data_IF_545610266048
#
_entry.id   IF_545610266048
#
_cell.length_a   1.000
_cell.length_b   1.000
_cell.length_c   1.000
_cell.angle_alpha   90.00
_cell.angle_beta   90.00
_cell.angle_gamma   90.00
#
_symmetry.space_group_name_H-M   'P 1'
#
loop_
_entity.id
_entity.type
_entity.pdbx_description
1 polymer ?
#
# COMPACT_ATOMS: atom_id res chain seq x y z
N UNK A 1 12.81 -3.98 -12.25
CA UNK A 1 11.58 -4.14 -11.08
C UNK A 1 10.92 -5.01 -11.60
N UNK A 2 10.09 -6.09 -12.32
CA UNK A 2 10.20 -7.29 -11.84
C UNK A 2 11.24 -8.08 -12.33
N UNK A 3 11.70 -8.86 -10.91
CA UNK A 3 12.40 -9.71 -10.92
C UNK A 3 12.29 -11.37 -11.33
N UNK A 4 11.42 -10.97 -11.13
CA UNK A 4 10.48 -12.93 -11.54
C UNK A 4 10.43 -13.64 -12.79
N UNK A 5 9.88 -11.67 -14.01
CA UNK A 5 9.61 -11.80 -14.96
C UNK A 5 11.03 -12.09 -15.85
N UNK A 6 12.15 -10.98 -15.11
CA UNK A 6 12.98 -11.39 -15.41
C UNK A 6 13.95 -12.70 -15.42
N UNK A 7 13.78 -13.36 -14.42
CA UNK A 7 14.11 -15.05 -14.36
C UNK A 7 13.97 -15.64 -15.33
N UNK A 8 12.75 -15.37 -15.98
CA UNK A 8 11.49 -16.65 -16.37
C UNK A 8 12.19 -16.33 -18.01
N UNK A 9 12.37 -14.99 -18.71
CA UNK A 9 12.15 -15.07 -19.82
C UNK A 9 13.56 -14.53 -20.48
N UNK A 10 14.83 -14.09 -19.65
CA UNK A 10 15.82 -13.77 -20.01
C UNK A 10 16.95 -14.69 -20.12
N UNK A 11 17.54 -14.91 -21.29
CA UNK A 11 19.17 -15.64 -21.20
C UNK A 11 20.03 -15.12 -20.37
N UNK A 12 20.19 -13.52 -20.48
CA UNK A 12 21.11 -12.60 -20.15
C UNK A 12 20.87 -11.78 -19.18
N UNK A 13 21.58 -11.27 -18.18
CA UNK A 13 20.96 -10.07 -17.25
C UNK A 13 22.25 -9.03 -16.90
N UNK A 14 22.46 -7.80 -17.43
CA UNK A 14 22.95 -6.52 -16.34
C UNK A 14 22.40 -5.89 -15.62
N UNK A 15 23.21 -5.65 -14.76
CA UNK A 15 22.77 -4.71 -13.44
C UNK A 15 23.54 -3.46 -13.56
N UNK A 16 22.96 -1.98 -13.28
CA UNK A 16 23.96 -1.43 -13.88
C UNK A 16 23.79 -0.25 -12.37
N UNK A 17 24.48 0.87 -12.36
CA UNK A 17 24.52 1.67 -11.02
C UNK A 17 25.13 2.84 -11.50
N UNK A 18 24.53 4.52 -11.62
CA UNK A 18 24.81 5.41 -12.06
C UNK A 18 25.43 5.25 -13.37
N UNK A 19 24.96 4.56 -14.39
CA UNK A 19 24.90 4.53 -16.24
C UNK A 19 26.35 3.35 -16.23
N UNK A 20 27.00 2.79 -15.45
CA UNK A 20 27.88 1.57 -15.19
C UNK A 20 27.70 0.62 -15.06
N UNK A 21 27.81 -0.70 -15.94
CA UNK A 21 27.55 -2.06 -15.54
C UNK A 21 28.76 -3.10 -14.09
N UNK A 22 27.47 -3.12 -13.54
CA UNK A 22 28.55 -3.72 -12.17
C UNK A 22 28.85 -5.14 -12.38
N UNK A 23 27.89 -5.45 -12.88
CA UNK A 23 27.51 -7.22 -13.21
C UNK A 23 26.84 -7.71 -14.60
N UNK A 24 27.37 -8.82 -15.40
CA UNK A 24 26.33 -9.13 -16.30
C UNK A 24 26.51 -10.56 -16.33
N UNK A 25 26.00 -11.34 -16.96
CA UNK A 25 25.75 -12.91 -17.19
C UNK A 25 24.94 -13.47 -17.20
N UNK A 26 25.00 -15.08 -17.48
CA UNK A 26 23.31 -15.60 -17.62
C UNK A 26 22.73 -15.24 -16.57
N UNK A 27 21.35 -15.45 -16.73
CA UNK A 27 20.39 -15.29 -15.55
C UNK A 27 20.11 -15.78 -14.51
N UNK A 28 20.04 -17.01 -14.82
CA UNK A 28 20.66 -18.38 -13.37
C UNK A 28 21.85 -17.59 -12.71
N UNK A 29 22.69 -17.49 -13.49
CA UNK A 29 24.29 -17.17 -12.13
C UNK A 29 24.09 -15.50 -11.36
N UNK A 30 23.32 -14.84 -12.01
CA UNK A 30 23.36 -12.87 -11.55
C UNK A 30 22.42 -13.30 -10.84
N UNK A 31 20.98 -13.88 -11.04
CA UNK A 31 20.29 -14.24 -10.04
C UNK A 31 20.08 -15.03 -8.59
N UNK A 32 21.04 -16.17 -8.75
CA UNK A 32 20.83 -16.97 -7.35
C UNK A 32 22.36 -16.78 -7.01
N UNK A 33 23.49 -15.80 -8.03
CA UNK A 33 24.69 -16.28 -6.84
C UNK A 33 25.26 -14.61 -7.14
N UNK A 34 24.82 -13.57 -7.19
CA UNK A 34 25.24 -12.40 -7.58
C UNK A 34 26.50 -11.78 -6.99
N UNK A 35 27.48 -11.39 -7.63
CA UNK A 35 29.09 -11.02 -7.06
C UNK A 35 28.78 -9.94 -7.02
N UNK A 36 28.52 -8.63 -7.17
CA UNK A 36 28.57 -7.71 -6.96
C UNK A 36 27.27 -7.17 -5.98
N UNK A 37 28.11 -6.05 -5.15
CA UNK A 37 27.06 -5.76 -3.64
C UNK A 37 25.50 -5.09 -4.13
N UNK A 38 25.43 -4.66 -5.39
CA UNK A 38 24.29 -4.02 -6.11
C UNK A 38 23.41 -5.22 -6.27
N UNK A 39 23.78 -6.07 -7.00
CA UNK A 39 23.26 -7.42 -6.90
C UNK A 39 23.15 -8.08 -6.36
N UNK A 40 23.74 -8.89 -4.99
CA UNK A 40 23.14 -8.85 -4.01
C UNK A 40 22.08 -7.80 -3.19
N UNK A 41 22.19 -6.64 -3.34
CA UNK A 41 21.04 -5.65 -2.48
C UNK A 41 19.92 -6.07 -3.02
N UNK A 42 19.58 -5.69 -4.79
CA UNK A 42 18.69 -6.12 -5.37
C UNK A 42 17.93 -7.37 -5.11
N UNK A 43 18.74 -8.68 -5.21
CA UNK A 43 18.20 -10.12 -5.34
C UNK A 43 17.20 -9.95 -4.07
N UNK A 44 18.17 -9.96 -2.73
CA UNK A 44 17.69 -9.98 -1.43
C UNK A 44 16.66 -9.08 -1.20
N UNK A 45 16.41 -8.13 -1.87
CA UNK A 45 14.90 -6.95 -1.06
C UNK A 45 13.78 -7.70 -2.30
N UNK A 46 14.05 -8.78 -3.04
CA UNK A 46 12.75 -9.16 -3.54
C UNK A 46 12.30 -10.19 -2.73
N UNK A 47 10.74 -9.97 -2.45
CA UNK A 47 9.97 -10.93 -1.57
C UNK A 47 9.93 -11.91 -2.08
N UNK A 48 10.19 -12.68 -1.02
CA UNK A 48 10.13 -14.45 -1.39
C UNK A 48 8.69 -14.72 -1.59
N UNK A 49 8.45 -15.94 -3.05
CA UNK A 49 7.32 -16.72 -3.26
C UNK A 49 6.93 -17.00 -2.57
N UNK A 50 7.87 -18.15 -1.54
CA UNK A 50 7.36 -19.43 -1.75
C UNK A 50 7.33 -19.78 0.26
N UNK A 51 7.36 -18.27 1.17
CA UNK A 51 7.25 -18.45 2.40
C UNK A 51 6.95 -16.39 2.64
N UNK A 52 5.96 -16.75 3.74
CA UNK A 52 6.21 -15.47 4.69
C UNK A 52 7.67 -15.19 5.38
N UNK A 53 8.20 -13.98 5.46
CA UNK A 53 8.70 -13.15 6.34
C UNK A 53 8.55 -12.39 7.10
N UNK A 54 9.08 -12.40 8.33
CA UNK A 54 9.37 -10.97 9.25
C UNK A 54 9.42 -9.41 8.54
N UNK A 55 10.74 -9.50 8.15
CA UNK A 55 10.83 -8.29 7.18
C UNK A 55 11.84 -8.29 6.29
N UNK A 56 11.55 -7.57 5.25
CA UNK A 56 12.44 -7.47 3.96
C UNK A 56 14.07 -6.85 4.89
N UNK A 57 15.37 -7.74 4.28
CA UNK A 57 16.53 -7.95 4.52
C UNK A 57 17.20 -6.91 3.42
N UNK A 58 17.61 -5.71 3.77
CA UNK A 58 18.11 -4.92 3.34
C UNK A 58 19.61 -4.58 2.98
N UNK A 59 20.26 -4.53 2.16
CA UNK A 59 21.59 -4.71 1.95
C UNK A 59 21.71 -3.15 1.74
N UNK A 60 23.27 -2.32 2.40
CA UNK A 60 23.73 -1.29 1.98
C UNK A 60 24.48 -1.59 0.22
N UNK A 61 25.24 -0.65 -0.35
CA UNK A 61 26.04 -0.54 -1.24
C UNK A 61 27.20 -0.80 -0.72
N UNK A 62 27.64 -0.70 0.99
CA UNK A 62 29.09 -1.35 1.12
C UNK A 62 28.90 -2.70 1.58
N UNK A 63 27.48 -3.25 1.55
CA UNK A 63 27.39 -4.94 1.82
C UNK A 63 27.08 -5.04 3.26
N UNK A 64 27.12 -3.70 3.93
CA UNK A 64 26.15 -3.93 5.31
C UNK A 64 24.98 -4.12 5.45
N UNK A 65 24.43 -5.31 6.08
CA UNK A 65 22.73 -5.19 6.37
C UNK A 65 22.23 -3.74 7.48
N UNK A 66 21.62 -3.44 6.20
CA UNK A 66 20.62 -1.61 7.15
C UNK A 66 19.95 -2.48 7.71
N UNK A 67 20.09 -2.80 9.06
CA UNK A 67 19.17 -2.53 10.26
C UNK A 67 18.43 -1.43 10.20
N UNK A 68 17.29 -0.74 9.54
CA UNK A 68 16.57 0.36 9.94
C UNK A 68 16.66 0.52 11.42
N UNK A 69 17.16 1.62 11.88
CA UNK A 69 16.88 1.83 13.68
C UNK A 69 16.04 2.09 13.50
N UNK A 70 14.57 1.02 13.24
CA UNK A 70 13.14 1.58 13.61
C UNK A 70 12.87 1.41 15.18
N UNK A 71 13.59 0.85 15.87
CA UNK A 71 13.66 0.73 17.56
C UNK A 71 13.93 2.13 17.77
N UNK A 72 14.81 3.24 17.56
CA UNK A 72 14.86 4.68 18.12
C UNK A 72 14.10 5.67 17.34
N UNK A 73 13.28 5.23 16.15
CA UNK A 73 12.18 6.16 15.24
C UNK A 73 10.73 5.70 16.04
N UNK A 74 10.52 4.42 16.25
CA UNK A 74 9.48 4.22 17.08
C UNK A 74 9.17 4.86 18.31
N UNK A 75 10.30 4.88 19.49
CA UNK A 75 10.30 5.20 20.80
C UNK A 75 10.15 6.35 20.58
N UNK A 76 9.72 7.05 19.90
CA UNK A 76 9.59 8.69 19.98
C UNK A 76 8.11 8.65 19.28
N UNK A 77 7.74 8.26 18.68
CA UNK A 77 6.37 7.74 17.50
C UNK A 77 5.26 7.28 18.97
N UNK A 78 5.69 6.06 19.95
CA UNK A 78 4.85 5.59 21.16
C UNK A 78 4.86 6.43 22.21
N UNK A 79 5.96 7.21 22.22
CA UNK A 79 5.65 8.93 23.32
C UNK A 79 4.93 9.64 23.31
N UNK A 80 4.44 10.03 21.60
CA UNK A 80 3.66 11.10 21.13
C UNK A 80 2.13 10.51 21.22
N UNK A 81 1.89 9.27 20.34
CA UNK A 81 0.60 8.75 19.80
C UNK A 81 0.09 7.80 20.90
N UNK A 82 1.13 7.10 21.63
CA UNK A 82 0.29 6.10 22.33
C UNK A 82 -0.09 4.97 21.71
N UNK A 83 0.48 3.74 22.73
CA UNK A 83 -0.29 2.25 21.87
C UNK A 83 -1.28 1.85 21.71
N UNK A 84 -1.86 1.53 20.52
CA UNK A 84 -3.76 1.46 20.44
C UNK A 84 -3.43 0.20 21.11
N UNK A 85 -4.73 -0.21 22.06
CA UNK A 85 -5.19 -1.75 22.36
C UNK A 85 -6.07 -1.76 21.46
N UNK A 86 -5.57 -3.12 21.19
CA UNK A 86 -6.29 -3.84 19.83
C UNK A 86 -7.88 -4.81 20.57
N UNK A 87 -8.45 -4.63 20.05
CA UNK A 87 -10.17 -5.39 20.34
C UNK A 87 -10.16 -5.88 19.13
N UNK A 88 -10.30 -6.86 18.92
CA UNK A 88 -10.93 -7.88 17.94
C UNK A 88 -12.59 -7.57 17.42
N UNK A 89 -12.39 -5.99 16.99
CA UNK A 89 -13.54 -5.51 16.46
C UNK A 89 -13.79 -5.08 15.36
N UNK A 90 -14.24 -5.64 14.76
CA UNK A 90 -14.79 -4.88 12.93
C UNK A 90 -14.58 -3.29 13.31
N UNK A 91 -13.68 -2.82 12.20
CA UNK A 91 -13.28 -1.18 12.20
C UNK A 91 -14.52 -1.25 10.53
N UNK A 92 -14.29 -1.65 9.82
CA UNK A 92 -14.64 -1.87 8.55
C UNK A 92 -15.49 -2.67 7.96
N UNK A 93 -16.73 -2.98 7.65
CA UNK A 93 -17.99 -3.86 6.90
C UNK A 93 -18.57 -3.73 5.82
N UNK A 94 -18.41 -4.07 4.74
CA UNK A 94 -18.93 -4.18 3.23
C UNK A 94 -19.91 -5.18 3.63
N UNK A 95 -21.10 -4.57 2.96
CA UNK A 95 -22.68 -5.39 3.27
C UNK A 95 -23.26 -5.24 1.64
N UNK A 96 -22.99 -6.52 0.67
CA UNK A 96 -23.63 -6.35 -0.78
C UNK A 96 -23.37 -5.11 -1.37
N UNK A 97 -22.36 -4.16 -1.19
CA UNK A 97 -21.99 -3.22 -1.94
C UNK A 97 -21.87 -3.40 -3.54
N UNK A 98 -22.23 -2.98 -4.12
CA UNK A 98 -22.08 -2.62 -5.81
C UNK A 98 -22.07 -1.33 -6.36
N UNK A 99 -21.36 -1.39 -7.52
CA UNK A 99 -21.02 -0.42 -8.07
C UNK A 99 -21.30 -0.01 -9.57
N UNK A 100 -22.16 0.37 -10.32
CA UNK A 100 -22.11 0.42 -11.74
C UNK A 100 -21.61 2.03 -12.38
N UNK A 101 -21.04 1.90 -13.43
CA UNK A 101 -20.32 3.41 -14.14
C UNK A 101 -21.47 3.30 -15.12
N UNK A 102 -22.23 4.73 -15.33
CA UNK A 102 -22.65 4.64 -17.19
C UNK A 102 -21.04 5.03 -17.24
N UNK A 103 -21.32 4.23 -18.97
CA UNK A 103 -20.23 4.58 -20.25
C UNK A 103 -20.98 5.97 -20.65
N UNK A 104 -19.95 7.05 -20.49
CA UNK A 104 -20.79 8.08 -20.72
C UNK A 104 -20.33 8.52 -22.41
N UNK A 105 -20.56 7.60 -23.19
CA UNK A 105 -20.38 7.72 -24.04
C UNK A 105 -21.30 8.33 -25.18
N UNK A 106 -21.05 9.67 -25.15
CA UNK A 106 -21.80 10.79 -25.59
C UNK A 106 -22.43 10.76 -26.81
N UNK A 107 -21.73 9.79 -28.09
CA UNK A 107 -21.97 9.12 -29.22
C UNK A 107 -22.86 8.37 -29.63
N UNK A 108 -23.28 7.59 -28.86
CA UNK A 108 -23.89 6.39 -29.00
C UNK A 108 -25.57 6.56 -29.13
N UNK A 109 -26.08 6.83 -29.73
CA UNK A 109 -27.74 6.79 -29.84
C UNK A 109 -28.24 5.66 -28.93
N UNK A 110 -29.12 5.67 -28.10
CA UNK A 110 -30.01 4.81 -27.62
C UNK A 110 -30.26 3.21 -28.18
N UNK A 111 -30.18 2.45 -27.74
CA UNK A 111 -30.41 1.47 -26.91
C UNK A 111 -29.47 -0.09 -26.24
N UNK A 112 -28.14 0.43 -26.61
CA UNK A 112 -27.57 -0.38 -25.17
C UNK A 112 -26.66 0.82 -24.79
N UNK A 113 -26.91 1.38 -23.19
CA UNK A 113 -25.76 1.47 -22.70
C UNK A 113 -24.87 0.55 -22.09
N UNK A 114 -23.68 0.51 -22.28
CA UNK A 114 -22.99 -0.70 -21.86
C UNK A 114 -22.53 -0.27 -20.29
N UNK A 115 -23.04 -0.86 -19.37
CA UNK A 115 -23.05 -0.29 -17.76
C UNK A 115 -21.69 -1.32 -17.58
N UNK A 116 -21.15 -0.69 -16.67
CA UNK A 116 -19.96 -1.52 -16.28
C UNK A 116 -19.86 -1.61 -14.79
N UNK A 117 -20.61 -2.94 -14.93
CA UNK A 117 -20.17 -3.41 -13.55
C UNK A 117 -19.18 -3.20 -12.87
N UNK A 118 -18.58 -2.60 -12.15
CA UNK A 118 -17.63 -2.30 -11.20
C UNK A 118 -17.32 -2.85 -10.21
N UNK A 119 -18.34 -3.25 -9.14
CA UNK A 119 -18.39 -4.06 -7.92
C UNK A 119 -19.91 -4.85 -8.24
N UNK A 120 -19.87 -6.15 -7.19
CA UNK A 120 -21.05 -7.00 -7.37
C UNK A 120 -21.44 -7.95 -5.98
N UNK A 121 -22.12 -6.90 -5.63
CA UNK A 121 -22.48 -7.63 -4.43
C UNK A 121 -21.69 -7.98 -3.09
N UNK A 122 -20.30 -7.21 -3.36
CA UNK A 122 -19.38 -6.94 -2.47
C UNK A 122 -19.37 -7.12 -1.18
N UNK A 123 -19.01 -8.07 -0.05
CA UNK A 123 -18.98 -8.24 1.51
C UNK A 123 -18.12 -8.91 1.82
N UNK A 124 -17.36 -8.11 2.92
CA UNK A 124 -15.74 -8.64 3.39
C UNK A 124 -16.21 -7.21 4.87
N UNK A 125 -15.02 -8.36 5.53
CA UNK A 125 -14.80 -7.20 6.90
C UNK A 125 -13.24 -6.84 6.96
N UNK A 126 -13.14 -5.65 7.94
CA UNK A 126 -11.76 -5.54 8.77
C UNK A 126 -12.04 -5.24 10.12
N UNK A 127 -10.82 -6.43 10.21
CA UNK A 127 -10.88 -5.93 11.87
C UNK A 127 -9.83 -5.20 12.38
N UNK A 128 -9.59 -4.43 13.51
CA UNK A 128 -8.75 -3.86 14.17
C UNK A 128 -7.28 -4.23 14.01
N UNK A 129 -6.31 -3.57 13.81
CA UNK A 129 -4.86 -4.16 13.80
C UNK A 129 -4.33 -5.28 12.48
N UNK A 130 -5.48 -5.85 11.89
CA UNK A 130 -4.94 -6.55 10.88
C UNK A 130 -4.58 -5.89 10.12
N UNK A 131 -3.58 -6.34 9.06
CA UNK A 131 -3.52 -6.08 7.63
C UNK A 131 -4.34 -6.60 6.86
N UNK A 132 -5.73 -6.13 5.75
CA UNK A 132 -6.17 -7.40 5.55
C UNK A 132 -5.78 -6.72 3.60
N UNK A 133 -5.37 -7.84 3.00
CA UNK A 133 -4.93 -7.40 1.65
C UNK A 133 -6.05 -7.54 0.66
N UNK A 134 -6.34 -6.83 -0.69
CA UNK A 134 -7.15 -6.85 -1.51
C UNK A 134 -6.58 -6.99 -2.87
N UNK A 135 -6.75 -8.32 -3.65
CA UNK A 135 -6.00 -8.49 -4.61
C UNK A 135 -6.74 -9.05 -5.83
N UNK A 136 -6.77 -8.99 -7.34
CA UNK A 136 -7.12 -9.19 -8.38
C UNK A 136 -6.60 -8.52 -9.20
N UNK A 137 -6.87 -8.98 -11.08
CA UNK A 137 -6.48 -8.88 -12.03
C UNK A 137 -6.53 -7.06 -12.39
N UNK A 138 -5.92 -5.96 -12.96
CA UNK A 138 -5.90 -5.05 -13.46
C UNK A 138 -7.92 -5.21 -13.83
N UNK A 139 -8.68 -3.42 -13.14
CA UNK A 139 -10.21 -3.49 -13.62
C UNK A 139 -10.93 -4.22 -12.64
N UNK A 140 -10.48 -5.36 -11.73
CA UNK A 140 -11.64 -6.01 -11.06
C UNK A 140 -12.22 -5.33 -9.93
N UNK A 141 -12.02 -4.19 -9.70
CA UNK A 141 -12.50 -3.21 -8.70
C UNK A 141 -11.92 -2.77 -7.37
N UNK A 142 -10.63 -2.64 -6.90
CA UNK A 142 -10.02 -2.49 -5.92
C UNK A 142 -9.64 -1.15 -5.53
N UNK A 143 -9.59 -0.39 -6.38
CA UNK A 143 -9.45 0.83 -6.45
C UNK A 143 -10.53 1.56 -6.12
N UNK A 144 -11.83 1.18 -6.77
CA UNK A 144 -13.07 1.39 -6.69
C UNK A 144 -13.78 1.22 -5.18
N UNK A 145 -13.40 0.25 -4.59
CA UNK A 145 -13.47 -0.30 -2.98
C UNK A 145 -13.13 0.74 -2.36
N UNK A 146 -11.57 1.35 -2.04
CA UNK A 146 -10.99 2.35 -1.90
C UNK A 146 -11.38 3.56 -1.88
N UNK A 147 -11.89 4.33 -3.06
CA UNK A 147 -12.76 4.89 -3.09
C UNK A 147 -14.03 5.35 -2.74
N UNK A 148 -14.58 4.29 -2.48
CA UNK A 148 -15.97 4.12 -1.90
C UNK A 148 -15.79 4.79 -0.79
N UNK A 149 -14.99 3.76 0.07
CA UNK A 149 -14.87 3.86 1.44
C UNK A 149 -14.21 5.35 2.15
N UNK A 150 -13.55 6.40 0.90
CA UNK A 150 -13.09 7.50 1.45
C UNK A 150 -14.23 8.58 0.74
N UNK A 151 -15.32 8.20 -0.30
CA UNK A 151 -16.62 8.91 -0.35
C UNK A 151 -15.98 9.85 -1.56
N UNK A 152 -14.83 9.46 -2.30
CA UNK A 152 -14.19 10.14 -3.62
C UNK A 152 -15.24 9.00 -5.07
N UNK A 153 -15.83 8.45 -4.71
CA UNK A 153 -16.70 7.42 -5.46
C UNK A 153 -18.21 7.12 -4.80
N UNK A 154 -19.78 7.44 -5.08
CA UNK A 154 -20.47 6.85 -4.39
C UNK A 154 -20.82 5.34 -4.64
N UNK A 155 -20.93 4.53 -3.94
CA UNK A 155 -21.56 3.25 -4.05
C UNK A 155 -22.92 3.47 -5.29
N UNK A 156 -23.22 2.06 -5.74
CA UNK A 156 -24.38 2.01 -6.79
C UNK A 156 -26.16 1.51 -5.51
N UNK A 157 -25.19 0.58 -4.40
CA UNK A 157 -26.30 -0.39 -3.91
C UNK A 157 -25.19 -0.31 -2.32
N UNK A 158 -26.08 -1.25 -1.27
CA UNK A 158 -25.17 -1.74 -0.39
C UNK A 158 -24.97 -0.88 0.55
N UNK A 159 -24.28 -1.64 2.08
CA UNK A 159 -23.92 -0.59 3.37
C UNK A 159 -22.82 -1.25 3.55
N UNK A 160 -21.86 0.18 3.83
CA UNK A 160 -20.55 0.91 4.55
C UNK A 160 -20.42 1.01 5.62
N UNK A 161 -20.34 0.44 6.62
CA UNK A 161 -20.00 1.31 7.96
C UNK A 161 -18.36 1.63 8.53
N UNK A 162 -18.41 2.16 9.20
CA UNK A 162 -17.29 2.08 9.92
C UNK A 162 -17.10 2.10 11.54
N UNK A 163 -16.86 1.27 11.88
CA UNK A 163 -17.53 0.88 13.15
C UNK A 163 -18.84 0.82 13.17
N UNK A 164 -19.78 1.47 13.91
CA UNK A 164 -21.18 1.26 13.80
C UNK A 164 -21.80 2.40 13.25
N UNK A 165 -21.36 3.11 12.86
CA UNK A 165 -21.51 4.23 11.98
C UNK A 165 -21.58 4.33 10.49
N UNK A 166 -22.61 4.50 9.12
CA UNK A 166 -23.08 4.02 8.30
C UNK A 166 -22.24 4.93 7.53
N UNK A 167 -21.41 4.94 6.78
CA UNK A 167 -20.50 6.13 5.64
C UNK A 167 -21.46 6.52 4.58
N UNK A 168 -22.70 6.00 4.43
CA UNK A 168 -23.56 6.44 3.27
C UNK A 168 -25.11 6.63 3.73
N UNK A 169 -25.63 7.73 4.07
CA UNK A 169 -27.15 7.65 4.93
C UNK A 169 -28.15 6.94 3.65
N UNK A 170 -29.59 6.72 3.85
CA UNK A 170 -30.33 5.93 2.98
C UNK A 170 -30.94 7.16 1.94
N UNK A 171 -30.32 7.98 1.47
CA UNK A 171 -30.29 9.07 0.26
C UNK A 171 -28.82 8.88 -0.03
N UNK A 172 -28.16 7.86 -0.04
CA UNK A 172 -26.55 7.56 -0.55
C UNK A 172 -25.70 8.89 -0.61
N UNK A 173 -25.85 9.63 0.95
CA UNK A 173 -24.54 10.55 0.86
C UNK A 173 -23.54 10.46 1.51
N UNK A 174 -22.64 10.39 1.41
CA UNK A 174 -21.59 10.40 2.11
C UNK A 174 -21.15 11.05 3.47
N UNK A 175 -21.03 10.51 4.79
CA UNK A 175 -21.18 11.29 6.29
C UNK A 175 -19.79 11.18 6.48
N UNK A 176 -19.11 12.68 6.00
CA UNK A 176 -17.55 12.55 6.10
C UNK A 176 -17.16 12.84 7.78
N UNK A 177 -18.07 13.34 8.57
CA UNK A 177 -18.07 13.30 10.02
C UNK A 177 -17.46 12.08 10.77
N UNK A 178 -17.79 10.87 10.19
CA UNK A 178 -17.68 9.64 10.83
C UNK A 178 -16.01 9.37 10.01
N UNK A 179 -15.74 9.09 9.35
CA UNK A 179 -14.36 8.69 8.70
C UNK A 179 -13.38 9.77 8.41
N UNK A 180 -13.58 10.80 8.10
CA UNK A 180 -12.50 11.84 7.50
C UNK A 180 -11.88 12.38 8.96
N UNK A 181 -10.28 12.26 8.60
CA UNK A 181 -9.14 12.10 9.34
C UNK A 181 -9.25 10.75 10.17
N UNK A 182 -9.67 10.22 10.42
CA UNK A 182 -9.59 8.12 10.75
C UNK A 182 -9.81 7.23 9.79
N UNK A 183 -9.60 7.20 8.30
CA UNK A 183 -9.97 6.61 7.36
C UNK A 183 -8.68 7.25 6.54
N UNK A 184 -7.18 7.09 6.14
CA UNK A 184 -6.87 7.78 4.93
C UNK A 184 -6.06 7.06 4.19
N UNK A 185 -5.63 7.75 3.02
CA UNK A 185 -5.13 6.59 2.09
C UNK A 185 -4.05 7.55 1.08
N UNK A 186 -3.66 6.31 1.24
CA UNK A 186 -1.73 6.36 0.09
C UNK A 186 -2.18 5.60 -0.93
N UNK A 187 -2.11 7.31 -2.07
CA UNK A 187 -2.60 6.27 -3.27
C UNK A 187 -1.14 6.29 -4.08
N UNK A 188 -1.61 5.09 -5.17
CA UNK A 188 -0.62 4.71 -6.00
C UNK A 188 0.30 5.55 -7.01
N UNK A 189 -0.33 7.23 -7.25
CA UNK A 189 0.69 7.75 -7.67
C UNK A 189 0.85 8.70 -6.79
N UNK A 190 2.36 8.96 -6.13
CA UNK A 190 2.49 9.82 -5.24
C UNK A 190 3.22 11.40 -6.38
N UNK A 191 3.30 11.33 -7.06
CA UNK A 191 3.38 12.44 -8.38
C UNK A 191 2.01 13.75 -8.13
N UNK A 192 0.86 12.85 -8.40
CA UNK A 192 -0.63 13.29 -8.45
C UNK A 192 -1.12 13.34 -7.30
N UNK A 193 -0.85 12.97 -6.27
CA UNK A 193 -0.97 13.04 -5.01
C UNK A 193 -0.73 14.16 -3.85
N UNK A 194 0.58 15.24 -4.51
CA UNK A 194 0.76 16.39 -3.55
C UNK A 194 0.99 17.20 -4.28
N UNK A 195 0.48 18.35 -3.97
CA UNK A 195 0.20 19.32 -4.91
C UNK A 195 1.98 20.02 -4.44
N UNK A 196 2.55 19.99 -5.91
CA UNK A 196 3.69 20.48 -6.54
C UNK A 196 4.24 22.24 -5.44
N UNK A 197 3.39 22.93 -5.30
CA UNK A 197 3.56 24.34 -5.03
C UNK A 197 3.39 24.62 -3.32
N UNK A 198 3.24 23.21 -2.52
CA UNK A 198 3.49 23.35 -1.31
C UNK A 198 5.07 22.84 -0.92
N UNK A 199 5.19 23.33 0.03
CA UNK A 199 6.74 22.53 0.56
C UNK A 199 6.49 21.68 1.31
N UNK A 200 7.56 20.82 1.67
CA UNK A 200 6.95 19.50 2.48
C UNK A 200 6.78 19.17 3.71
N UNK A 201 6.92 20.62 4.44
CA UNK A 201 6.52 21.07 5.90
C UNK A 201 4.92 21.68 5.63
N UNK A 202 4.25 21.99 4.61
CA UNK A 202 3.03 22.26 4.53
C UNK A 202 2.15 21.37 4.19
N UNK A 203 2.57 20.54 3.38
CA UNK A 203 1.52 19.39 3.05
C UNK A 203 1.92 18.51 3.84
N UNK A 204 2.78 18.66 4.92
CA UNK A 204 2.49 17.59 6.50
C UNK A 204 2.03 18.62 7.01
N UNK A 205 1.85 19.65 7.37
CA UNK A 205 1.50 20.45 8.33
C UNK A 205 -0.37 20.57 7.69
N UNK A 206 -0.99 20.60 6.27
CA UNK A 206 -2.57 20.72 6.24
C UNK A 206 -2.88 20.13 6.90
N UNK A 207 -3.34 18.44 7.04
CA UNK A 207 -3.89 17.48 7.95
C UNK A 207 -4.18 18.02 8.92
N UNK A 208 -3.11 17.87 9.78
CA UNK A 208 -3.10 18.62 11.41
C UNK A 208 -3.53 20.06 11.73
N UNK A 209 -3.50 21.22 10.52
CA UNK A 209 -4.05 21.85 11.22
C UNK A 209 -5.63 22.33 10.91
N UNK A 210 -6.23 21.28 9.53
CA UNK A 210 -8.11 21.12 9.42
C UNK A 210 -8.46 20.38 10.51
N UNK A 211 -7.62 19.07 11.25
CA UNK A 211 -8.39 18.37 11.66
C UNK A 211 -7.96 18.16 13.55
N UNK A 212 -6.73 19.16 13.50
CA UNK A 212 -6.41 19.74 15.20
C UNK A 212 -5.95 20.99 15.45
N UNK A 213 -7.48 21.40 15.42
CA UNK A 213 -7.77 22.80 15.69
C UNK A 213 -6.68 23.40 16.80
N UNK A 214 -6.48 22.62 18.32
CA UNK A 214 -6.27 23.70 19.44
C UNK A 214 -4.84 23.45 19.68
N UNK A 215 -3.79 22.65 18.35
CA UNK A 215 -2.39 22.63 18.28
C UNK A 215 -1.64 24.12 18.85
N UNK A 216 -0.79 23.96 19.52
CA UNK A 216 0.06 24.96 19.58
C UNK A 216 0.77 24.48 18.16
N UNK A 217 1.61 26.16 18.32
CA UNK A 217 2.80 26.30 16.78
C UNK A 217 3.65 24.91 17.01
N UNK A 218 4.08 25.39 18.00
CA UNK A 218 5.20 24.44 19.12
C UNK A 218 4.53 22.80 18.09
N UNK A 219 4.21 22.60 19.52
CA UNK A 219 3.12 21.19 19.10
C UNK A 219 2.94 20.64 17.80
N UNK A 220 2.46 21.85 16.66
CA UNK A 220 2.48 21.45 15.02
C UNK A 220 4.27 21.53 14.77
N UNK A 221 4.88 22.03 14.69
CA UNK A 221 6.21 21.56 14.74
C UNK A 221 7.30 20.58 14.96
N UNK A 222 6.79 19.64 16.15
CA UNK A 222 7.10 18.91 16.77
C UNK A 222 6.32 17.57 16.25
N UNK A 223 5.46 18.03 15.80
CA UNK A 223 4.71 17.06 14.89
C UNK A 223 4.96 16.57 13.36
N UNK A 224 5.14 17.62 12.89
CA UNK A 224 5.87 17.84 11.63
C UNK A 224 6.99 17.01 11.77
N UNK A 225 7.87 17.54 12.70
CA UNK A 225 9.28 16.60 12.57
C UNK A 225 9.27 15.31 13.39
N UNK A 226 8.52 15.24 13.90
CA UNK A 226 8.22 13.32 14.37
C UNK A 226 7.51 12.82 13.48
N UNK A 227 6.87 13.59 12.48
CA UNK A 227 6.51 12.31 11.04
C UNK A 227 7.71 12.29 9.92
N UNK A 228 8.17 13.22 9.54
CA UNK A 228 9.39 13.14 8.81
C UNK A 228 10.42 12.55 8.74
N UNK A 229 10.58 12.49 10.31
CA UNK A 229 11.67 11.14 10.99
C UNK A 229 10.80 9.81 10.36
N UNK A 230 9.37 9.47 10.92
CA UNK A 230 8.79 8.39 10.77
C UNK A 230 9.13 8.01 9.29
N UNK A 231 8.60 8.96 8.38
CA UNK A 231 8.83 8.35 7.03
C UNK A 231 10.06 8.25 6.43
N UNK A 232 11.24 8.38 7.25
CA UNK A 232 13.06 7.89 7.13
C UNK A 232 13.94 9.34 5.91
N UNK A 233 12.69 10.24 6.55
CA UNK A 233 13.86 11.60 5.56
C UNK A 233 14.22 12.65 6.48
N UNK A 234 15.04 13.21 6.45
CA UNK A 234 15.62 13.85 7.21
C UNK A 234 14.64 15.44 7.10
N UNK A 235 15.30 15.79 8.56
CA UNK A 235 14.37 16.96 8.58
C UNK A 235 14.47 18.18 7.69
N UNK A 236 16.22 18.44 7.38
CA UNK A 236 15.80 19.31 6.24
C UNK A 236 15.30 19.31 4.77
N UNK A 237 14.29 18.00 4.85
CA UNK A 237 13.25 17.87 3.86
C UNK A 237 11.86 18.91 3.78
N UNK A 238 12.07 18.97 4.98
CA UNK A 238 10.89 19.92 4.97
C UNK A 238 10.76 21.49 4.66
N UNK A 239 11.92 21.90 3.79
CA UNK A 239 12.08 22.85 3.37
C UNK A 239 11.93 22.91 1.99
N UNK A 240 12.46 21.96 1.40
CA UNK A 240 12.39 21.61 -0.10
C UNK A 240 10.85 21.27 -0.70
N UNK A 241 10.36 21.47 -1.87
CA UNK A 241 9.52 20.87 -3.01
C UNK A 241 9.49 19.54 -3.38
N UNK A 242 8.21 18.65 -3.12
CA UNK A 242 7.72 17.37 -3.65
C UNK A 242 8.54 17.50 -5.04
N UNK A 243 9.18 18.76 -5.79
CA UNK A 243 9.68 18.14 -7.43
C UNK A 243 11.04 17.46 -7.09
N UNK A 244 11.84 17.99 -6.06
CA UNK A 244 12.81 17.81 -5.69
C UNK A 244 13.39 16.38 -5.26
N UNK A 245 12.13 15.47 -4.78
CA UNK A 245 12.69 14.65 -4.54
C UNK A 245 12.20 13.07 -5.67
N UNK A 246 13.31 12.26 -4.89
CA UNK A 246 12.83 10.70 -5.74
C UNK A 246 11.13 10.20 -5.53
N UNK A 247 11.12 9.25 -6.44
CA UNK A 247 9.54 8.46 -6.45
C UNK A 247 9.43 7.99 -4.87
N UNK A 248 10.62 7.33 -4.60
CA UNK A 248 10.40 6.45 -3.41
C UNK A 248 10.46 7.79 -1.76
N UNK A 249 11.22 9.06 -2.01
CA UNK A 249 11.18 9.92 -1.11
C UNK A 249 9.84 10.82 -1.50
N UNK A 250 9.06 11.02 -2.64
CA UNK A 250 7.62 11.15 -2.32
C UNK A 250 6.61 9.94 -2.01
N UNK A 251 6.41 9.29 -1.89
CA UNK A 251 5.94 8.14 -1.20
C UNK A 251 6.15 8.01 0.01
N UNK A 252 7.03 8.58 1.01
CA UNK A 252 7.49 8.47 1.77
C UNK A 252 7.13 9.68 2.58
N UNK A 253 6.90 11.07 1.94
CA UNK A 253 6.09 12.30 2.26
C UNK A 253 4.64 12.11 1.62
N UNK A 254 4.31 11.24 1.12
CA UNK A 254 2.79 10.69 1.42
C UNK A 254 2.34 10.01 2.32
N UNK A 255 3.16 9.33 2.53
CA UNK A 255 2.90 8.07 3.90
C UNK A 255 2.99 8.77 5.30
N UNK A 256 3.80 10.34 5.37
CA UNK A 256 3.82 10.85 6.56
C UNK A 256 2.65 11.82 6.73
N UNK A 257 2.00 12.59 5.48
CA UNK A 257 0.98 13.28 5.74
C UNK A 257 -0.21 12.35 5.39
N UNK A 258 -0.33 11.24 4.96
CA UNK A 258 -1.73 10.20 5.51
C UNK A 258 -1.69 10.21 7.05
N UNK A 259 -0.40 9.61 7.60
CA UNK A 259 -0.47 9.35 9.20
C UNK A 259 -0.46 10.41 10.03
N UNK A 260 -0.48 11.73 9.57
CA UNK A 260 -0.71 13.05 10.08
C UNK A 260 -1.98 13.45 10.51
N UNK A 261 -2.85 12.46 10.92
CA UNK A 261 -4.14 12.48 11.17
C UNK A 261 -4.72 11.41 12.32
N UNK A 262 -3.62 10.70 12.55
CA UNK A 262 -3.93 9.64 13.36
C UNK A 262 -4.29 8.73 12.76
N UNK A 263 -4.30 8.30 11.53
CA UNK A 263 -5.63 7.29 11.08
C UNK A 263 -6.20 6.16 11.97
N UNK A 264 -6.85 5.47 11.94
CA UNK A 264 -7.19 4.46 12.96
C UNK A 264 -7.44 3.12 11.61
N UNK A 265 -7.79 3.61 10.09
CA UNK A 265 -7.70 2.88 9.15
C UNK A 265 -6.96 3.51 8.24
N UNK A 266 -5.78 2.82 7.49
CA UNK A 266 -4.92 2.69 6.36
C UNK A 266 -4.79 2.46 5.10
N UNK A 267 -5.56 3.31 3.94
CA UNK A 267 -6.08 2.45 2.84
C UNK A 267 -4.60 2.54 2.05
N UNK A 268 -3.76 1.65 1.79
CA UNK A 268 -2.60 1.50 0.65
C UNK A 268 -3.12 1.26 -0.71
N UNK A 269 -3.54 2.01 -1.66
CA UNK A 269 -3.53 1.64 -2.74
C UNK A 269 -2.22 1.67 -3.74
N UNK A 270 -2.22 0.27 -4.30
CA UNK A 270 -0.67 0.34 -5.00
C UNK A 270 0.66 0.81 -4.55
N UNK A 271 1.38 0.93 -2.97
CA UNK A 271 1.90 2.24 -2.74
C UNK A 271 3.29 1.84 -3.23
N UNK A 272 3.60 0.91 -3.75
CA UNK A 272 5.18 0.52 -4.38
C UNK A 272 4.98 0.18 -5.54
N UNK A 273 3.91 0.30 -6.39
CA UNK A 273 3.95 0.05 -7.96
C UNK A 273 5.01 0.95 -8.71
N UNK A 274 5.32 2.02 -8.84
CA UNK A 274 5.81 2.79 -9.32
C UNK A 274 7.77 2.94 -8.62
N UNK A 275 7.94 1.90 -8.03
CA UNK A 275 9.49 2.22 -7.22
C UNK A 275 10.34 0.95 -7.89
N UNK A 276 11.60 1.20 -7.45
CA UNK A 276 12.40 0.07 -7.94
C UNK A 276 12.11 -0.72 -6.39
N UNK A 277 12.97 -2.01 -6.66
CA UNK A 277 12.53 -3.25 -5.65
C UNK A 277 13.48 -3.04 -4.39
N UNK A 278 14.37 -1.96 -4.51
CA UNK A 278 15.22 -2.09 -2.95
C UNK A 278 14.37 -0.88 -1.91
N UNK A 279 13.72 -0.11 -3.15
CA UNK A 279 13.17 0.97 -1.85
C UNK A 279 11.51 0.69 -1.83
N UNK A 280 10.92 -0.42 -3.00
CA UNK A 280 9.92 -0.91 -2.31
C UNK A 280 10.06 -1.75 -1.15
N UNK A 281 11.26 -2.25 -0.88
CA UNK A 281 11.09 -3.22 0.39
C UNK A 281 11.40 -2.45 1.68
N UNK A 282 11.97 -0.92 1.27
CA UNK A 282 12.09 0.21 2.29
C UNK A 282 10.48 0.35 2.74
N UNK A 283 10.29 0.58 2.05
CA UNK A 283 8.43 1.24 2.28
C UNK A 283 7.85 0.19 2.83
N UNK A 284 7.50 -1.05 1.98
CA UNK A 284 6.81 -1.93 3.22
C UNK A 284 7.67 -2.41 4.80
N UNK A 285 8.80 -2.58 4.78
CA UNK A 285 9.41 -2.68 5.92
C UNK A 285 8.51 -1.02 6.96
N UNK A 286 8.92 -0.02 6.39
CA UNK A 286 8.04 0.93 7.36
C UNK A 286 7.06 0.76 7.38
N UNK A 287 6.13 0.20 6.47
CA UNK A 287 4.21 0.07 7.24
C UNK A 287 4.52 -0.99 7.37
N UNK A 288 5.12 -2.11 7.93
CA UNK A 288 5.57 -3.12 8.74
C UNK A 288 5.85 -2.12 9.83
N UNK A 289 6.99 -1.61 10.23
CA UNK A 289 7.19 -0.70 11.54
C UNK A 289 6.47 -0.12 12.16
N UNK A 290 4.84 0.77 11.38
CA UNK A 290 4.20 1.32 11.72
C UNK A 290 2.96 0.63 12.21
N UNK A 291 2.83 -0.18 11.68
CA UNK A 291 1.63 -1.28 11.71
C UNK A 291 1.82 -2.06 13.21
N UNK A 292 3.03 -2.55 13.41
CA UNK A 292 3.85 -3.25 14.51
C UNK A 292 3.09 -2.61 16.06
N UNK A 293 4.03 -1.22 15.82
CA UNK A 293 4.27 -0.33 16.71
C UNK A 293 2.81 0.52 16.93
N UNK A 294 1.95 1.04 15.97
CA UNK A 294 0.93 2.17 16.60
C UNK A 294 -0.25 0.72 16.07
N UNK A 295 -0.43 -0.61 16.29
CA UNK A 295 -1.35 -1.22 15.70
C UNK A 295 -2.20 -0.81 14.87
N UNK A 296 -1.82 -0.35 13.78
CA UNK A 296 -2.69 0.54 12.61
C UNK A 296 -3.52 -0.77 11.47
N UNK A 297 -4.58 -0.45 11.45
CA UNK A 297 -5.31 -1.29 10.71
C UNK A 297 -5.16 -1.06 9.22
N UNK A 298 -5.01 -2.05 8.06
CA UNK A 298 -4.32 -1.35 6.72
C UNK A 298 -5.56 -1.80 6.35
N UNK A 299 -6.12 -1.83 4.87
CA UNK A 299 -6.72 -2.18 3.68
C UNK A 299 -5.25 -1.80 2.94
N UNK A 300 -4.59 -3.19 2.36
CA UNK A 300 -3.10 -3.50 1.65
C UNK A 300 -3.80 -3.71 0.13
N UNK A 301 -4.19 -2.78 -1.21
CA UNK A 301 -4.20 -3.03 -2.37
C UNK A 301 -2.98 -3.48 -3.33
N UNK A 302 -2.82 -4.72 -4.19
CA UNK A 302 -1.64 -4.96 -4.78
C UNK A 302 -2.09 -5.78 -5.41
N UNK A 303 -1.70 -5.56 -7.00
CA UNK A 303 -1.28 -6.64 -7.77
C UNK A 303 0.08 -7.73 -7.87
N UNK A 304 1.42 -7.00 -6.69
CA UNK A 304 2.22 -8.04 -6.58
C UNK A 304 1.68 -9.22 -5.33
N UNK A 305 1.31 -10.34 -5.41
CA UNK A 305 1.29 -11.44 -4.79
C UNK A 305 2.10 -11.86 -4.24
N UNK A 306 3.63 -11.71 -4.11
CA UNK A 306 4.80 -11.84 -3.33
C UNK A 306 5.06 -10.87 -2.02
N UNK A 307 4.09 -9.44 -2.48
CA UNK A 307 4.26 -8.86 -1.27
C UNK A 307 3.16 -8.41 -0.52
N UNK A 308 1.94 -9.08 -1.16
CA UNK A 308 0.64 -9.36 -0.08
C UNK A 308 0.81 -10.43 0.79
N UNK A 309 1.55 -11.24 0.16
CA UNK A 309 1.44 -12.47 1.04
C UNK A 309 3.01 -12.42 2.28
N UNK A 310 4.09 -10.87 1.94
CA UNK A 310 5.00 -10.79 3.04
C UNK A 310 3.71 -9.73 4.22
N UNK A 311 2.91 -8.94 3.62
CA UNK A 311 2.42 -7.80 4.08
C UNK A 311 0.85 -8.18 5.14
N UNK A 312 -0.20 -8.92 4.23
CA UNK A 312 -1.26 -9.11 4.58
C UNK A 312 -1.20 -10.31 5.96
N UNK A 313 -2.24 -10.13 6.63
CA UNK A 313 -2.83 -11.41 7.60
C UNK A 313 -3.93 -12.06 7.31
N UNK A 314 -5.31 -11.17 6.26
CA UNK A 314 -6.08 -11.89 5.36
C UNK A 314 -6.18 -11.62 4.02
N UNK A 315 -6.66 -12.06 3.02
CA UNK A 315 -6.76 -11.93 1.53
C UNK A 315 -8.37 -12.08 1.26
N UNK A 316 -8.66 -11.05 0.50
CA UNK A 316 -9.87 -10.64 -0.63
C UNK A 316 -9.37 -10.99 -1.59
N UNK A 317 -9.51 -12.10 -2.48
CA UNK A 317 -9.55 -11.89 -3.90
C UNK A 317 -10.61 -11.74 -4.96
N UNK A 318 -10.24 -10.67 -5.45
CA UNK A 318 -11.28 -10.46 -6.30
C UNK A 318 -11.33 -10.49 -8.01
N UNK A 319 -12.82 -10.82 -8.97
CA UNK A 319 -12.55 -11.13 -9.72
C UNK A 319 -13.70 -10.22 -10.55
N UNK A 320 -13.53 -9.51 -11.44
CA UNK A 320 -14.57 -8.58 -12.40
C UNK A 320 -15.98 -8.50 -11.38
N UNK A 321 -15.10 -7.52 -10.17
CA UNK A 321 -15.75 -6.94 -9.14
C UNK A 321 -16.57 -7.93 -8.10
N UNK A 322 -16.48 -9.40 -8.14
CA UNK A 322 -16.87 -10.20 -7.57
C UNK A 322 -15.83 -10.74 -6.23
N UNK A 323 -16.11 -10.86 -5.04
CA UNK A 323 -15.28 -11.94 -4.09
C UNK A 323 -15.67 -13.30 -4.35
N UNK A 324 -14.09 -13.31 -4.86
CA UNK A 324 -13.74 -15.03 -5.26
C UNK A 324 -13.21 -16.14 -3.98
N UNK A 325 -12.85 -15.61 -2.96
CA UNK A 325 -12.00 -16.06 -1.91
C UNK A 325 -11.33 -15.44 -0.93
N UNK A 326 -11.94 -15.31 0.39
CA UNK A 326 -11.15 -14.50 1.43
C UNK A 326 -10.58 -15.90 2.53
N UNK A 327 -9.48 -15.48 2.43
CA UNK A 327 -8.89 -16.88 3.72
C UNK A 327 -7.75 -16.05 3.94
N UNK A 328 -7.41 -16.73 5.36
CA UNK A 328 -5.77 -16.19 5.75
C UNK A 328 -4.75 -16.04 5.13
N UNK A 329 -3.50 -15.54 4.86
CA UNK A 329 -2.79 -15.14 3.77
C UNK A 329 -1.49 -16.42 3.55
N UNK A 330 -1.26 -16.99 4.61
CA UNK A 330 -0.71 -18.51 4.29
C UNK A 330 -1.68 -19.58 3.61
N UNK A 331 -2.90 -19.29 4.46
CA UNK A 331 -3.50 -20.77 3.72
C UNK A 331 -4.24 -20.55 2.36
N UNK A 332 -4.22 -18.98 2.01
CA UNK A 332 -4.92 -18.80 0.62
C UNK A 332 -3.11 -19.21 -0.35
N UNK A 333 -2.29 -18.87 0.12
CA UNK A 333 -1.21 -19.25 -0.92
C UNK A 333 -0.78 -20.99 -1.18
N UNK A 334 -1.25 -21.62 -0.02
CA UNK A 334 -0.85 -22.96 0.79
C UNK A 334 -2.00 -23.87 0.00
N UNK A 335 -3.12 -23.15 0.36
CA UNK A 335 -3.91 -24.03 0.14
C UNK A 335 -5.35 -23.38 -0.73
N UNK A 336 -5.32 -22.21 -1.82
CA UNK A 336 -5.92 -21.73 -2.31
C UNK A 336 -7.50 -23.03 -2.89
N UNK A 337 -8.49 -22.54 -2.36
CA UNK A 337 -9.98 -23.24 -2.70
C UNK A 337 -10.33 -22.47 -4.48
N UNK A 338 -11.12 -22.06 -4.42
CA UNK A 338 -11.24 -20.71 -6.07
C UNK A 338 -10.15 -21.21 -6.59
N UNK A 339 -10.99 -21.33 -7.88
CA UNK A 339 -10.55 -21.77 -9.30
C UNK A 339 -9.18 -20.63 -9.76
N UNK A 340 -9.98 -19.47 -9.51
CA UNK A 340 -9.27 -17.83 -10.04
C UNK A 340 -8.34 -17.49 -8.92
N UNK A 341 -8.10 -17.90 -7.72
CA UNK A 341 -6.95 -17.66 -6.87
C UNK A 341 -5.75 -19.29 -7.04
N UNK A 342 -6.50 -20.11 -7.47
CA UNK A 342 -5.02 -20.77 -8.06
C UNK A 342 -4.63 -20.68 -9.06
N UNK A 343 -5.37 -20.24 -10.25
CA UNK A 343 -4.18 -19.17 -11.16
C UNK A 343 -3.65 -18.17 -11.15
N UNK A 344 -4.14 -17.19 -10.09
CA UNK A 344 -3.47 -16.20 -10.39
C UNK A 344 -2.28 -16.41 -9.09
N UNK A 345 -2.23 -17.55 -8.48
CA UNK A 345 -0.79 -18.01 -7.62
C UNK A 345 -0.15 -18.72 -8.75
N UNK A 346 -0.34 -19.64 -9.55
CA UNK A 346 0.09 -19.75 -10.80
C UNK A 346 0.81 -19.17 -11.75
N UNK A 347 0.52 -17.86 -12.08
CA UNK A 347 0.91 -16.92 -12.86
C UNK A 347 2.04 -16.38 -12.00
N UNK A 348 2.16 -16.09 -11.21
CA UNK A 348 2.87 -15.08 -10.21
C UNK A 348 4.23 -16.02 -10.62
N UNK A 349 5.45 -14.95 -11.29
CA UNK A 349 6.66 -15.18 -11.76
C UNK A 349 7.77 -15.35 -10.24
N UNK A 350 8.60 -16.41 -10.68
CA UNK A 350 9.22 -16.94 -9.32
C UNK A 350 10.94 -17.00 -9.74
N UNK A 351 11.25 -15.99 -8.94
CA UNK A 351 13.38 -16.63 -8.79
C UNK A 351 13.50 -17.81 -8.38
N UNK A 352 12.69 -18.33 -7.93
CA UNK A 352 12.94 -19.84 -7.24
C UNK A 352 12.78 -20.82 -8.17
N UNK A 353 12.39 -20.45 -9.27
CA UNK A 353 12.38 -21.40 -10.53
C UNK A 353 13.38 -21.39 -11.19
N UNK A 354 14.16 -20.46 -10.86
CA UNK A 354 15.94 -20.55 -10.89
C UNK A 354 17.38 -21.14 -10.55
N UNK A 355 16.44 -22.41 -9.11
CA UNK A 355 16.82 -22.88 -8.57
C UNK A 355 16.90 -24.47 -8.52
#
# INVERSE_FOLDING_TARGET
HDMGVIAEITNKVAIMRYGVIVEQGPTKDVLTNPQSSEGKSLIISVPPTNKKINRFTLISPEGKEITLNSANLTKNIIKTWGVRETSNRKILNFENVSKVFDDGSLLKKQDNKDMVKALNEVTFDVFEGETLGLVGESGSGKSTIAKIITGLIKPSSGKISYYNDQLYNDRNIYQPQYSRGQVQMIFQDPYSSLNPRFKVRDIIAEPLKFYQKDLSQQELQSNIHDLIDIAGMSRQSLDRYPHEFSGGQRQRISIARALATRPKLLICDEPTSALDVSIQAQILNLLKDIQDELHLTMLFISHDLPVIRQMCNRIVVLKDGNVCEINDSESLFNQPQHSYTKQLINLMPKIESLV
#
